data_IF_867016720457
#
_entry.id   IF_867016720457
#
_cell.length_a   1.000
_cell.length_b   1.000
_cell.length_c   1.000
_cell.angle_alpha   90.00
_cell.angle_beta   90.00
_cell.angle_gamma   90.00
#
_symmetry.space_group_name_H-M   'P 1'
#
loop_
_entity.id
_entity.type
_entity.pdbx_description
1 polymer ?
#
# COMPACT_ATOMS: atom_id res chain seq x y z
N UNK A 1 -1.90 -4.71 -12.27
CA UNK A 1 -0.93 -3.42 -12.53
C UNK A 1 -1.18 -2.55 -11.05
N UNK A 2 -0.09 -1.97 -10.91
CA UNK A 2 0.68 -1.32 -9.57
C UNK A 2 0.56 0.42 -10.43
N UNK A 3 -0.05 1.19 -9.79
CA UNK A 3 -0.22 2.52 -10.15
C UNK A 3 0.05 3.36 -8.60
N UNK A 4 -0.17 4.83 -9.02
CA UNK A 4 0.82 5.42 -8.27
C UNK A 4 -0.80 6.66 -7.61
N UNK A 5 -0.28 6.68 -6.21
CA UNK A 5 -1.18 7.99 -6.13
C UNK A 5 -0.43 9.24 -6.50
N UNK A 6 -1.58 10.26 -7.16
CA UNK A 6 -0.43 11.40 -7.79
C UNK A 6 -1.49 12.76 -7.21
N UNK A 7 -2.43 12.26 -6.65
CA UNK A 7 -3.32 13.50 -5.91
C UNK A 7 -4.17 13.02 -4.81
N UNK A 8 -4.85 13.79 -4.33
CA UNK A 8 -6.00 13.29 -3.30
C UNK A 8 -7.10 12.44 -3.85
N UNK A 9 -6.68 11.47 -3.76
CA UNK A 9 -8.11 10.11 -4.43
C UNK A 9 -7.86 10.63 -5.71
N UNK A 10 -6.76 10.67 -6.22
CA UNK A 10 -6.10 10.36 -8.16
C UNK A 10 -5.36 9.43 -7.63
N UNK A 11 -5.24 8.86 -8.87
CA UNK A 11 -4.09 7.72 -9.42
C UNK A 11 -3.85 7.71 -11.19
N UNK A 12 -2.87 7.37 -11.45
CA UNK A 12 -2.06 7.41 -12.70
C UNK A 12 -3.21 6.69 -13.85
N UNK A 13 -3.98 5.63 -13.44
CA UNK A 13 -4.46 4.63 -14.43
C UNK A 13 -5.70 5.23 -15.09
N UNK A 14 -5.86 5.20 -16.28
CA UNK A 14 -6.92 5.97 -17.15
C UNK A 14 -7.91 5.02 -16.38
N UNK A 15 -9.65 5.71 -16.12
CA UNK A 15 -10.20 5.23 -15.69
C UNK A 15 -11.07 4.09 -16.58
N UNK A 16 -10.66 4.03 -18.19
CA UNK A 16 -11.09 2.93 -19.24
C UNK A 16 -10.44 1.93 -19.21
N UNK A 17 -9.13 2.06 -18.08
CA UNK A 17 -8.37 0.62 -19.03
C UNK A 17 -8.61 0.17 -17.34
N UNK A 18 -9.64 0.17 -16.23
CA UNK A 18 -9.73 -0.29 -15.25
C UNK A 18 -10.01 -1.71 -15.54
N UNK A 19 -11.15 -1.81 -16.07
CA UNK A 19 -11.37 -3.61 -16.25
C UNK A 19 -10.85 -4.23 -17.42
N UNK A 20 -9.79 -4.02 -17.28
CA UNK A 20 -8.58 -4.36 -18.12
C UNK A 20 -7.44 -5.27 -17.58
N UNK A 21 -7.34 -4.86 -15.98
CA UNK A 21 -6.84 -5.34 -15.19
C UNK A 21 -7.45 -5.61 -13.97
N UNK A 22 -7.26 -7.62 -13.94
CA UNK A 22 -7.91 -8.86 -12.99
C UNK A 22 -6.95 -8.21 -11.34
N UNK A 23 -6.07 -7.71 -11.33
CA UNK A 23 -5.45 -7.21 -9.86
C UNK A 23 -5.18 -5.80 -10.40
N UNK A 24 -5.60 -4.65 -9.20
CA UNK A 24 -5.11 -3.62 -9.39
C UNK A 24 -4.49 -3.14 -7.89
N UNK A 25 -2.89 -2.34 -7.83
CA UNK A 25 -2.43 -2.33 -6.78
C UNK A 25 -2.28 -0.66 -7.23
N UNK A 26 -2.45 -0.06 -6.12
CA UNK A 26 -1.97 1.56 -5.79
C UNK A 26 -0.88 1.28 -4.33
N UNK A 27 0.29 2.57 -4.77
CA UNK A 27 1.21 2.90 -3.68
C UNK A 27 1.05 4.11 -4.53
N UNK A 28 2.18 4.62 -3.67
CA UNK A 28 3.09 6.01 -3.69
C UNK A 28 4.25 5.75 -4.35
N UNK A 29 4.66 6.55 -5.20
CA UNK A 29 5.75 6.19 -6.02
C UNK A 29 6.95 7.73 -6.07
N UNK A 30 8.02 7.51 -5.79
CA UNK A 30 8.95 8.96 -5.94
C UNK A 30 8.97 9.16 -7.46
N UNK A 31 8.56 10.56 -8.10
CA UNK A 31 9.12 10.40 -9.76
C UNK A 31 7.51 10.55 -10.30
N UNK A 32 6.55 9.74 -9.22
CA UNK A 32 5.44 10.08 -9.62
C UNK A 32 4.67 11.98 -10.15
N UNK A 33 3.83 11.89 -11.39
CA UNK A 33 3.81 13.28 -11.52
C UNK A 33 2.37 13.94 -11.20
N UNK A 34 2.60 14.67 -9.83
CA UNK A 34 1.64 15.12 -8.98
C UNK A 34 0.54 15.64 -10.22
N UNK A 35 -0.93 15.44 -9.35
CA UNK A 35 -1.49 16.03 -10.51
C UNK A 35 -2.74 17.05 -9.73
N UNK A 36 -2.53 17.37 -8.48
CA UNK A 36 -2.51 18.72 -7.49
C UNK A 36 -2.01 18.95 -6.45
N UNK A 37 -2.02 19.98 -5.53
CA UNK A 37 -1.46 20.32 -4.32
C UNK A 37 -1.03 19.77 -3.58
N UNK A 38 -2.27 18.17 -2.60
CA UNK A 38 -1.48 17.26 -1.72
C UNK A 38 -0.23 16.67 -3.07
N UNK A 39 -0.80 15.83 -4.06
CA UNK A 39 0.65 15.46 -4.97
C UNK A 39 1.76 15.59 -4.65
N UNK A 40 2.08 17.05 -4.67
CA UNK A 40 3.11 17.94 -4.90
C UNK A 40 3.73 17.98 -4.00
N UNK A 41 2.43 18.35 -2.57
CA UNK A 41 3.47 18.09 -1.17
C UNK A 41 3.98 17.21 -1.01
N UNK A 42 3.07 15.73 -1.11
CA UNK A 42 3.85 14.32 -0.91
C UNK A 42 4.80 14.28 -1.70
N UNK A 43 5.12 14.76 -2.75
CA UNK A 43 6.32 14.41 -3.69
C UNK A 43 7.42 14.96 -3.14
N UNK A 44 7.43 16.70 -2.22
CA UNK A 44 8.22 16.94 -1.42
C UNK A 44 8.61 16.43 -0.38
N UNK A 45 7.99 15.78 0.55
CA UNK A 45 8.31 14.76 1.88
C UNK A 45 8.53 13.87 1.10
N UNK A 46 8.78 12.65 -0.04
CA UNK A 46 9.03 11.52 -0.58
C UNK A 46 11.19 12.09 -0.91
N UNK A 47 11.46 13.46 -0.71
CA UNK A 47 12.26 14.01 -1.25
C UNK A 47 13.18 14.69 0.09
N UNK A 48 12.25 14.43 1.23
CA UNK A 48 12.56 15.32 2.91
C UNK A 48 12.92 16.54 2.39
N UNK A 49 12.43 17.11 1.83
CA UNK A 49 11.95 18.12 1.42
C UNK A 49 10.31 19.30 1.92
N UNK A 50 9.77 18.41 3.29
CA UNK A 50 7.98 18.69 3.07
C UNK A 50 7.53 18.49 4.42
N UNK A 51 6.75 19.36 4.83
CA UNK A 51 5.87 18.21 5.89
C UNK A 51 5.10 16.75 6.00
N UNK A 52 4.97 16.08 6.76
CA UNK A 52 3.84 14.57 6.86
C UNK A 52 3.03 14.78 7.49
N UNK A 53 1.58 14.24 7.00
CA UNK A 53 0.74 14.66 7.02
C UNK A 53 0.02 12.76 6.95
N UNK A 54 0.66 11.75 7.63
CA UNK A 54 0.22 10.25 7.95
C UNK A 54 -1.26 10.13 7.72
N UNK A 55 -2.44 10.99 8.23
CA UNK A 55 -3.30 10.89 8.55
C UNK A 55 -4.02 10.95 6.93
N UNK A 56 -3.60 12.02 6.21
CA UNK A 56 -4.71 12.55 4.87
C UNK A 56 -3.73 11.65 4.08
N UNK A 57 -2.93 11.23 4.15
CA UNK A 57 -1.84 9.84 3.28
C UNK A 57 -2.74 8.99 3.05
N UNK A 58 -3.31 8.59 4.46
CA UNK A 58 -4.20 7.46 4.37
C UNK A 58 -5.62 7.53 3.58
N UNK A 59 -6.26 8.66 3.68
CA UNK A 59 -7.31 8.99 3.94
C UNK A 59 -7.52 9.50 2.05
N UNK A 60 -6.45 9.96 1.62
CA UNK A 60 -6.08 10.13 0.08
C UNK A 60 -5.95 8.83 -0.71
N UNK A 61 -5.33 7.58 -0.04
CA UNK A 61 -5.10 6.47 -0.71
C UNK A 61 -6.67 5.45 -0.42
N UNK A 62 -7.02 5.86 0.75
CA UNK A 62 -8.92 5.26 0.76
C UNK A 62 -9.76 5.69 -0.30
N UNK A 63 -10.17 7.34 -0.37
CA UNK A 63 -10.35 7.64 -1.48
C UNK A 63 -10.12 7.35 -3.26
N UNK A 64 -8.99 7.27 -3.45
CA UNK A 64 -8.55 6.77 -4.51
C UNK A 64 -8.94 5.10 -4.72
N UNK A 65 -8.84 4.38 -3.50
CA UNK A 65 -9.20 2.52 -3.39
C UNK A 65 -10.65 2.42 -3.66
N UNK A 66 -10.94 3.15 -3.30
CA UNK A 66 -12.81 3.09 -3.52
C UNK A 66 -13.16 4.15 -5.12
N UNK A 67 -12.82 4.52 -5.46
CA UNK A 67 -13.07 5.65 -6.90
C UNK A 67 -12.35 4.38 -7.74
N UNK A 68 -10.85 3.51 -7.67
CA UNK A 68 -10.48 3.22 -8.68
C UNK A 68 -10.63 1.81 -8.78
N UNK A 69 -11.34 1.59 -7.80
CA UNK A 69 -11.64 0.15 -7.31
C UNK A 69 -10.43 -0.81 -7.11
N UNK A 70 -9.57 -0.23 -6.25
CA UNK A 70 -8.23 -0.78 -5.89
C UNK A 70 -7.92 -2.30 -5.24
N UNK A 71 -7.69 -3.30 -5.44
CA UNK A 71 -7.37 -4.29 -4.57
C UNK A 71 -6.42 -4.51 -3.77
N UNK A 72 -5.25 -3.73 -3.77
CA UNK A 72 -3.98 -3.88 -2.90
C UNK A 72 -3.69 -2.59 -2.70
N UNK A 73 -3.52 -1.83 -1.23
CA UNK A 73 -2.51 -1.18 -1.33
C UNK A 73 -1.05 -1.52 -0.86
N UNK A 74 -0.22 -1.27 -1.85
CA UNK A 74 1.20 -2.00 -1.81
C UNK A 74 2.10 -0.81 -0.61
N UNK A 75 3.62 -1.43 -0.27
CA UNK A 75 4.09 -1.41 0.61
C UNK A 75 3.72 0.32 1.16
N UNK A 76 2.70 0.44 1.71
CA UNK A 76 2.24 1.72 2.37
C UNK A 76 3.22 2.31 3.57
N UNK A 77 3.64 3.50 3.36
CA UNK A 77 4.41 4.08 4.35
C UNK A 77 5.95 4.21 3.87
N UNK A 78 6.24 3.79 2.22
CA UNK A 78 7.92 3.25 2.06
C UNK A 78 8.51 4.71 1.86
N UNK A 79 7.69 5.84 0.79
CA UNK A 79 7.87 6.59 0.45
C UNK A 79 7.36 7.84 1.15
N UNK A 80 6.34 8.08 1.55
CA UNK A 80 5.83 9.07 2.25
C UNK A 80 5.13 8.66 3.57
N UNK A 81 5.07 9.03 5.10
CA UNK A 81 4.47 8.53 5.69
C UNK A 81 2.82 8.49 5.56
N UNK A 82 2.82 7.13 6.22
CA UNK A 82 1.04 6.88 6.40
C UNK A 82 0.42 6.69 7.65
N UNK A 83 -0.77 6.54 8.30
CA UNK A 83 -1.15 6.50 9.43
C UNK A 83 -1.78 5.00 8.88
N UNK A 84 -1.03 3.78 9.42
CA UNK A 84 -1.52 2.75 8.92
C UNK A 84 -3.10 2.49 9.94
N UNK A 85 -3.23 2.47 11.09
CA UNK A 85 -4.68 2.54 12.15
C UNK A 85 -5.94 3.17 11.05
N UNK A 86 -5.68 3.97 10.42
CA UNK A 86 -6.22 4.68 9.73
C UNK A 86 -6.67 3.77 8.56
N UNK A 87 -5.03 3.78 7.59
CA UNK A 87 -5.47 2.53 6.58
C UNK A 87 -6.23 1.42 6.83
N UNK A 88 -6.22 1.39 7.59
CA UNK A 88 -6.32 -0.52 7.51
C UNK A 88 -7.93 -0.55 7.90
N UNK A 89 -8.19 0.61 9.01
CA UNK A 89 -9.94 0.28 9.17
C UNK A 89 -10.46 0.68 7.69
N UNK A 90 -10.07 1.89 6.77
CA UNK A 90 -11.08 1.92 5.63
C UNK A 90 -10.80 0.68 4.85
N UNK A 91 -9.20 0.55 4.68
CA UNK A 91 -9.39 -0.53 3.91
C UNK A 91 -10.08 -2.37 4.18
N UNK A 92 -10.40 -2.35 5.49
CA UNK A 92 -11.15 -3.42 6.05
C UNK A 92 -12.98 -2.66 5.36
N UNK A 93 -12.80 -1.78 5.28
CA UNK A 93 -14.27 -1.32 4.98
C UNK A 93 -14.74 -1.57 3.68
N UNK A 94 -13.56 -1.11 3.08
CA UNK A 94 -13.62 -1.20 1.20
C UNK A 94 -13.25 -2.69 0.71
N UNK A 95 -12.81 -3.77 1.81
CA UNK A 95 -12.64 -5.07 1.05
C UNK A 95 -11.14 -4.78 0.37
N UNK A 96 -10.40 -4.21 0.68
CA UNK A 96 -8.75 -3.64 0.31
C UNK A 96 -7.47 -4.68 1.38
N UNK A 97 -6.85 -4.84 0.34
CA UNK A 97 -5.41 -5.86 1.34
C UNK A 97 -4.33 -4.49 1.49
N UNK A 98 -3.78 -5.22 2.50
CA UNK A 98 -2.56 -4.31 2.73
C UNK A 98 -1.10 -5.13 2.24
N UNK A 99 -0.28 -4.77 1.55
CA UNK A 99 0.77 -5.43 1.10
C UNK A 99 1.76 -5.68 2.31
N UNK A 100 2.48 -6.41 2.81
CA UNK A 100 3.55 -6.77 3.59
C UNK A 100 4.56 -7.34 1.75
N UNK A 101 5.56 -5.99 1.87
CA UNK A 101 6.33 -6.53 0.70
C UNK A 101 7.53 -6.48 1.12
N UNK A 102 7.84 -7.85 0.95
CA UNK A 102 9.09 -8.64 0.57
C UNK A 102 10.54 -8.12 -0.01
N UNK A 103 10.73 -7.49 -0.55
CA UNK A 103 11.62 -6.05 -1.02
C UNK A 103 11.96 -4.94 0.40
N UNK A 104 11.20 -4.47 0.77
CA UNK A 104 11.00 -4.03 1.83
C UNK A 104 10.04 -3.63 3.01
N UNK A 105 10.18 -4.16 4.37
CA UNK A 105 8.69 -4.38 5.23
C UNK A 105 8.48 -3.02 5.90
N UNK A 106 7.70 -2.11 5.23
CA UNK A 106 7.24 -0.55 5.72
C UNK A 106 6.57 -0.54 7.35
N UNK A 107 5.52 -1.39 7.44
CA UNK A 107 4.98 -1.74 8.41
C UNK A 107 6.23 -2.35 9.88
N UNK A 108 5.93 -1.83 10.89
CA UNK A 108 6.08 -2.25 11.96
C UNK A 108 5.97 -3.44 12.52
N UNK A 109 6.17 -4.84 13.40
CA UNK A 109 5.36 -5.76 13.82
C UNK A 109 4.01 -4.93 14.29
N UNK A 110 4.11 -3.91 15.27
CA UNK A 110 2.94 -3.49 16.02
C UNK A 110 1.91 -2.73 14.96
N UNK A 111 2.09 -2.42 14.15
CA UNK A 111 1.65 -1.79 13.12
C UNK A 111 0.80 -2.64 12.49
N UNK A 112 1.62 -4.32 12.22
CA UNK A 112 1.13 -5.46 11.55
C UNK A 112 -0.23 -5.96 12.28
N UNK A 113 0.31 -6.19 13.71
CA UNK A 113 -0.94 -6.06 14.86
C UNK A 113 -2.06 -5.61 14.44
N UNK A 114 -1.94 -4.64 15.29
CA UNK A 114 -3.17 -3.79 15.15
C UNK A 114 -4.12 -4.07 14.05
N UNK A 115 -3.24 -4.29 12.62
CA UNK A 115 -3.93 -4.21 11.47
C UNK A 115 -4.81 -5.24 11.29
N UNK A 116 -3.88 -6.61 11.67
CA UNK A 116 -5.02 -7.64 11.78
C UNK A 116 -5.73 -7.83 13.04
N UNK A 117 -5.87 -7.40 14.07
CA UNK A 117 -6.77 -7.13 15.11
C UNK A 117 -8.47 -5.82 14.28
N UNK A 118 -7.93 -4.81 13.54
CA UNK A 118 -9.26 -4.74 13.06
C UNK A 118 -9.83 -5.49 11.75
N UNK A 119 -8.90 -6.71 11.53
CA UNK A 119 -9.64 -7.75 10.42
C UNK A 119 -9.22 -7.36 9.45
N UNK A 120 -7.84 -6.37 8.63
CA UNK A 120 -7.58 -6.31 7.21
C UNK A 120 -6.84 -7.65 7.15
N UNK A 121 -7.16 -7.99 5.77
CA UNK A 121 -6.25 -8.92 5.01
C UNK A 121 -4.98 -8.62 4.67
N UNK A 122 -4.22 -9.47 4.64
CA UNK A 122 -2.98 -8.64 3.82
C UNK A 122 -2.55 -10.14 2.76
N UNK A 123 -1.45 -9.43 1.99
CA UNK A 123 -1.01 -10.33 0.71
C UNK A 123 0.71 -9.77 1.00
N UNK A 124 1.22 -11.21 0.78
CA UNK A 124 2.89 -10.74 0.79
C UNK A 124 3.27 -10.88 -0.85
N UNK A 125 3.86 -9.57 -1.27
CA UNK A 125 4.48 -9.51 -2.40
C UNK A 125 5.66 -9.15 -2.20
N UNK A 126 6.61 -9.55 -3.67
CA UNK A 126 8.14 -9.46 -3.83
C UNK A 126 8.61 -8.52 -3.91
N UNK A 127 7.61 -7.69 -5.17
CA UNK A 127 7.84 -6.31 -5.71
C UNK A 127 9.22 -6.13 -6.21
N UNK A 128 9.47 -7.71 -7.03
CA UNK A 128 10.22 -8.01 -8.10
C UNK A 128 10.72 -7.45 -8.76
N UNK A 129 11.82 -6.54 -9.07
CA UNK A 129 12.40 -5.78 -10.15
C UNK A 129 13.30 -6.34 -11.09
N UNK A 130 13.75 -8.22 -10.38
CA UNK A 130 14.20 -8.48 -11.22
C UNK A 130 13.79 -10.18 -11.48
N UNK A 131 14.36 -10.99 -12.63
CA UNK A 131 13.40 -12.46 -12.62
C UNK A 131 13.98 -13.33 -11.58
N UNK A 132 15.34 -12.97 -11.16
CA UNK A 132 15.87 -13.67 -9.66
C UNK A 132 15.07 -13.20 -8.62
N UNK A 133 14.41 -12.38 -8.15
CA UNK A 133 13.51 -12.06 -7.06
C UNK A 133 12.23 -12.57 -6.95
N UNK A 134 11.63 -13.15 -8.10
CA UNK A 134 10.34 -13.18 -8.36
C UNK A 134 9.94 -14.31 -7.35
N UNK A 135 9.24 -14.08 -6.59
CA UNK A 135 8.82 -15.00 -5.36
C UNK A 135 9.87 -14.85 -4.35
N UNK A 136 10.45 -14.52 -3.55
CA UNK A 136 11.35 -13.96 -2.66
C UNK A 136 10.66 -13.05 -2.03
N UNK A 137 9.66 -14.25 -0.86
CA UNK A 137 8.90 -13.80 0.26
C UNK A 137 9.84 -13.43 1.51
N UNK A 138 10.57 -14.22 2.02
CA UNK A 138 11.24 -14.39 2.84
C UNK A 138 11.27 -13.33 4.12
N UNK A 139 11.64 -11.90 3.73
CA UNK A 139 11.71 -10.87 4.54
C UNK A 139 10.21 -10.32 5.20
N UNK A 140 9.09 -10.77 3.85
CA UNK A 140 7.80 -10.49 4.76
C UNK A 140 7.18 -11.57 5.33
N UNK A 141 7.66 -13.20 5.17
CA UNK A 141 7.40 -13.80 6.00
C UNK A 141 7.53 -13.94 7.63
N UNK A 142 8.97 -13.74 7.33
CA UNK A 142 9.49 -13.50 8.25
C UNK A 142 8.63 -12.06 9.58
N UNK A 143 8.59 -10.94 8.87
CA UNK A 143 7.70 -9.82 9.65
C UNK A 143 6.33 -10.59 10.28
N UNK A 144 5.66 -11.05 9.27
CA UNK A 144 4.32 -11.89 9.63
C UNK A 144 4.12 -12.79 10.86
N UNK A 145 5.66 -13.59 10.70
CA UNK A 145 5.47 -14.68 11.74
C UNK A 145 6.04 -13.59 13.00
N UNK A 146 6.63 -12.62 13.01
CA UNK A 146 7.40 -11.59 14.17
C UNK A 146 5.94 -11.44 14.89
N UNK A 147 4.95 -10.62 13.79
CA UNK A 147 3.61 -10.21 14.26
C UNK A 147 2.94 -11.37 14.60
N UNK A 148 3.16 -12.31 14.61
CA UNK A 148 1.79 -13.30 14.80
C UNK A 148 0.81 -13.49 13.58
N UNK A 149 1.05 -12.77 12.59
CA UNK A 149 -0.20 -12.25 11.89
C UNK A 149 -0.55 -13.38 10.20
N UNK A 150 0.34 -14.52 10.60
CA UNK A 150 0.15 -15.78 9.20
C UNK A 150 -1.09 -15.82 9.12
N UNK A 151 -1.78 -15.85 10.27
CA UNK A 151 -3.26 -15.56 9.70
C UNK A 151 -4.36 -15.11 9.17
N UNK A 152 -3.83 -13.90 8.72
CA UNK A 152 -4.78 -12.49 7.88
C UNK A 152 -3.71 -12.70 6.72
N UNK A 153 -2.83 -13.32 6.32
CA UNK A 153 -2.12 -13.41 4.84
C UNK A 153 -2.79 -14.44 4.03
N UNK A 154 -3.92 -13.92 3.17
CA UNK A 154 -4.58 -14.59 2.29
C UNK A 154 -3.68 -15.46 0.57
N UNK A 155 -2.31 -15.26 0.98
CA UNK A 155 -1.46 -15.87 -0.59
C UNK A 155 -0.41 -16.74 0.00
N UNK A 156 -0.34 -16.82 1.58
CA UNK A 156 0.26 -18.30 2.24
C UNK A 156 -0.54 -19.48 1.73
N UNK A 157 0.16 -20.55 1.34
CA UNK A 157 0.02 -21.84 1.11
C UNK A 157 -0.57 -22.48 2.63
N UNK A 158 -1.57 -22.61 3.08
CA UNK A 158 -2.52 -23.34 3.85
C UNK A 158 -1.54 -24.92 3.81
#
# INVERSE_FOLDING_TARGET
IESNLVGYGLTDIPKDLLDVFDVRLLAFHKGGRPSDGFGFARSLESLHLGGSDPVKTAEALLTAGEKYKIDIFAHPGLYVKCDIPTLARGAKELGIKLEINAARVTMSDEELRQAADMGVEFIIGSDAHWPSRVGDDALALAAAKRAGVEGSVVNLAR
#
